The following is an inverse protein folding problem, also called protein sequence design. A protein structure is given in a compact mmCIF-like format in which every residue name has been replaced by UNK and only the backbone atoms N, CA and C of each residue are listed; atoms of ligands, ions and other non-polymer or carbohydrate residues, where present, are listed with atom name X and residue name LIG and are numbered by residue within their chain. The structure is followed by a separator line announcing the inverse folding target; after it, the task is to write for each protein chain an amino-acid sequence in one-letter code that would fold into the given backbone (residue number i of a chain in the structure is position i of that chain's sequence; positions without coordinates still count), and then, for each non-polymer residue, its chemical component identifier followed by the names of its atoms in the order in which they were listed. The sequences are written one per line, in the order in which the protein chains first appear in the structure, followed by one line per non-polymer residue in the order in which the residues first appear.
data_IF_933385469944
#
_entry.id   IF_933385469944
#
_cell.length_a   1.000
_cell.length_b   1.000
_cell.length_c   1.000
_cell.angle_alpha   90.00
_cell.angle_beta   90.00
_cell.angle_gamma   90.00
#
_symmetry.space_group_name_H-M   'P 1'
#
loop_
_entity.id
_entity.type
_entity.pdbx_description
1 polymer ?
#
# COMPACT_ATOMS: atom_id res chain seq x y z
N UNK A 1 15.29 9.49 -7.61
CA UNK A 1 13.58 9.54 -7.67
C UNK A 1 13.44 9.31 -6.05
N UNK A 2 13.50 7.84 -5.53
CA UNK A 2 13.46 7.60 -4.06
C UNK A 2 13.90 8.49 -2.91
N UNK A 3 15.29 9.01 -3.16
CA UNK A 3 15.86 9.89 -2.21
C UNK A 3 14.99 10.90 -1.92
N UNK A 4 14.57 11.41 -3.04
CA UNK A 4 13.30 12.85 -2.82
C UNK A 4 11.99 12.68 -1.70
N UNK A 5 11.74 11.57 -2.57
CA UNK A 5 10.16 11.38 -1.71
C UNK A 5 10.16 11.27 -0.13
N UNK A 6 11.37 10.25 0.12
CA UNK A 6 11.79 9.82 1.46
C UNK A 6 12.28 11.01 2.23
N UNK A 7 12.95 12.07 1.54
CA UNK A 7 12.84 13.00 2.41
C UNK A 7 12.01 14.21 2.49
N UNK A 8 10.96 14.31 1.63
CA UNK A 8 10.06 15.27 1.87
C UNK A 8 9.29 14.56 2.75
N UNK A 9 9.33 13.09 2.53
CA UNK A 9 8.41 12.02 4.19
C UNK A 9 9.08 12.99 5.29
N UNK A 10 10.18 12.64 5.55
CA UNK A 10 11.18 12.99 6.34
C UNK A 10 11.14 14.65 6.51
N UNK A 11 10.51 15.62 6.19
CA UNK A 11 10.05 16.74 6.56
C UNK A 11 9.24 16.96 7.06
N UNK A 12 8.07 16.18 7.56
CA UNK A 12 6.77 16.17 7.96
C UNK A 12 6.79 15.80 9.36
N UNK A 13 7.89 17.40 10.36
CA UNK A 13 8.34 17.11 11.43
C UNK A 13 6.91 16.37 12.62
N UNK A 14 6.25 16.69 12.43
CA UNK A 14 4.84 16.08 13.34
C UNK A 14 3.84 15.10 12.78
N UNK A 15 4.29 14.23 11.71
CA UNK A 15 3.29 13.34 11.14
C UNK A 15 3.82 12.65 12.28
N UNK A 16 2.65 11.30 12.35
CA UNK A 16 2.58 10.41 13.21
C UNK A 16 3.50 8.90 13.04
N UNK A 17 3.74 8.86 12.01
CA UNK A 17 4.33 8.00 11.00
C UNK A 17 6.02 8.03 10.76
N UNK A 18 6.58 9.13 11.60
CA UNK A 18 7.82 9.78 11.12
C UNK A 18 9.03 9.03 11.93
N UNK A 19 8.43 8.62 13.23
CA UNK A 19 9.88 7.88 13.79
C UNK A 19 10.08 6.82 13.29
N UNK A 20 8.95 5.64 12.93
CA UNK A 20 8.54 4.66 12.23
C UNK A 20 9.33 4.72 11.02
N UNK A 21 9.63 5.88 10.34
CA UNK A 21 10.10 5.93 8.83
C UNK A 21 11.53 6.45 9.47
N UNK A 22 11.66 6.86 9.78
CA UNK A 22 13.32 6.81 10.94
C UNK A 22 13.78 5.93 11.04
N UNK A 23 13.02 5.01 11.81
CA UNK A 23 13.94 3.38 11.80
C UNK A 23 13.74 2.70 10.55
N UNK A 24 12.62 3.39 9.83
CA UNK A 24 12.54 2.17 8.47
C UNK A 24 13.88 2.37 7.42
N UNK A 25 14.10 3.84 6.80
CA UNK A 25 15.07 4.69 6.09
C UNK A 25 16.67 3.69 6.58
N UNK A 26 17.24 3.19 7.13
CA UNK A 26 18.58 2.71 6.91
C UNK A 26 18.37 1.32 6.92
N UNK A 27 16.88 0.63 6.59
CA UNK A 27 16.59 -0.48 6.43
C UNK A 27 16.39 -0.98 4.89
N UNK A 28 15.75 -0.06 4.09
CA UNK A 28 15.37 0.01 2.52
C UNK A 28 17.21 -0.67 2.06
N UNK A 29 18.00 -0.53 2.40
CA UNK A 29 18.74 -1.27 1.01
C UNK A 29 19.03 -2.43 0.65
N UNK A 30 18.18 -2.11 -0.20
CA UNK A 30 17.96 -4.14 -0.55
C UNK A 30 19.37 -4.71 -1.45
N UNK A 31 18.90 -5.82 -0.98
CA UNK A 31 19.89 -7.11 -0.48
C UNK A 31 19.08 -8.72 -1.04
N UNK A 32 19.72 -9.06 -0.68
CA UNK A 32 19.40 -11.11 -1.35
C UNK A 32 18.47 -11.85 -0.10
N UNK A 33 18.55 -11.20 1.55
CA UNK A 33 17.47 -11.46 2.10
C UNK A 33 16.20 -10.60 2.30
N UNK A 34 16.14 -9.32 1.71
CA UNK A 34 14.78 -8.58 1.48
C UNK A 34 14.43 -9.60 0.48
N UNK A 35 14.88 -9.87 -0.85
CA UNK A 35 14.57 -10.65 -1.91
C UNK A 35 14.01 -11.99 -1.54
N UNK A 36 14.55 -13.06 -0.42
CA UNK A 36 13.73 -13.99 0.44
C UNK A 36 12.53 -14.09 1.34
N UNK A 37 12.93 -12.73 1.57
CA UNK A 37 11.33 -12.63 2.72
C UNK A 37 10.36 -11.73 1.97
N UNK A 38 10.96 -11.14 0.81
CA UNK A 38 9.55 -10.75 -0.13
C UNK A 38 9.28 -12.51 -0.80
N UNK A 39 9.56 -13.33 -1.02
CA UNK A 39 9.32 -14.35 -1.44
C UNK A 39 8.24 -15.20 -0.47
N UNK A 40 9.29 -15.24 0.82
CA UNK A 40 8.78 -16.15 1.86
C UNK A 40 6.95 -15.04 2.08
N UNK A 41 6.83 -14.28 2.01
CA UNK A 41 5.79 -13.35 2.60
C UNK A 41 4.80 -13.42 1.52
N UNK A 42 4.95 -13.13 0.29
CA UNK A 42 4.25 -12.70 -0.93
C UNK A 42 3.81 -13.76 -2.02
N UNK A 43 5.16 -14.27 -2.16
CA UNK A 43 5.15 -15.63 -3.55
C UNK A 43 5.04 -17.29 -3.04
N UNK A 44 5.60 -17.31 -2.29
CA UNK A 44 6.31 -18.78 -1.85
C UNK A 44 4.61 -19.42 -1.17
N UNK A 45 4.00 -20.14 -1.75
CA UNK A 45 2.07 -20.31 -1.00
C UNK A 45 2.36 -22.03 -0.49
N UNK A 46 2.31 -22.19 0.75
CA UNK A 46 1.45 -23.83 0.96
C UNK A 46 0.89 -23.51 2.14
N UNK A 47 -0.78 -23.49 2.67
CA UNK A 47 -1.56 -24.17 1.32
C UNK A 47 -1.78 -22.21 0.27
N UNK A 48 -1.61 -21.11 0.97
CA UNK A 48 -1.76 -20.00 0.16
C UNK A 48 -0.20 -19.22 0.44
N UNK A 49 -0.06 -18.21 0.37
CA UNK A 49 1.20 -17.28 0.60
C UNK A 49 0.71 -16.77 1.82
N UNK A 50 1.98 -16.24 2.52
CA UNK A 50 1.77 -15.87 4.23
C UNK A 50 0.64 -14.66 4.21
N UNK A 51 0.61 -13.56 3.38
CA UNK A 51 0.62 -12.49 3.07
C UNK A 51 -0.03 -11.98 1.79
N UNK A 52 -1.33 -11.49 1.30
CA UNK A 52 -2.23 -11.06 0.52
C UNK A 52 -2.12 -9.86 -0.03
N UNK A 53 -1.60 -9.30 -0.87
CA UNK A 53 -1.19 -7.85 -1.20
C UNK A 53 -2.08 -7.09 -1.94
N UNK A 54 -3.46 -7.76 -2.13
CA UNK A 54 -4.77 -7.57 -2.79
C UNK A 54 -5.29 -6.68 -2.00
N UNK A 55 -6.12 -5.64 -2.32
CA UNK A 55 -7.37 -5.65 -1.30
C UNK A 55 -8.49 -6.04 -1.89
N UNK A 56 -8.80 -6.70 -3.23
CA UNK A 56 -10.07 -7.71 -2.83
C UNK A 56 -9.97 -8.92 -2.52
N UNK A 57 -8.58 -9.50 -1.59
CA UNK A 57 -8.47 -10.63 -0.87
C UNK A 57 -9.20 -10.27 0.62
N UNK A 58 -9.15 -9.05 1.03
CA UNK A 58 -9.60 -8.48 2.04
C UNK A 58 -11.07 -7.54 2.16
N UNK A 59 -11.40 -7.42 0.86
CA UNK A 59 -12.56 -6.71 0.66
C UNK A 59 -13.83 -7.63 0.70
N UNK A 60 -13.43 -9.19 -0.55
CA UNK A 60 -14.32 -9.95 -0.99
C UNK A 60 -14.87 -10.96 0.02
N UNK A 61 -16.02 -11.55 -0.06
CA UNK A 61 -16.64 -12.38 1.17
C UNK A 61 -16.22 -13.41 1.04
N UNK A 62 -15.65 -13.99 -0.50
CA UNK A 62 -15.24 -15.56 -1.05
C UNK A 62 -13.55 -15.45 -0.85
N UNK A 63 -12.65 -14.23 -0.50
CA UNK A 63 -11.71 -14.41 -0.79
C UNK A 63 -10.59 -13.89 -2.31
N UNK A 64 -11.53 -13.66 -3.42
CA UNK A 64 -11.18 -13.99 -4.60
C UNK A 64 -10.59 -12.47 -5.29
N UNK A 65 -9.16 -12.63 -5.65
CA UNK A 65 -8.43 -12.14 -6.71
C UNK A 65 -9.36 -11.53 -7.68
N UNK A 66 -9.06 -10.11 -8.67
CA UNK A 66 -9.94 -9.22 -9.21
C UNK A 66 -11.14 -9.36 -9.34
N UNK A 67 -11.81 -9.14 -7.73
CA UNK A 67 -13.22 -9.37 -7.51
C UNK A 67 -13.48 -7.97 -7.80
N UNK A 68 -14.97 -7.64 -7.43
CA UNK A 68 -15.03 -6.25 -7.33
C UNK A 68 -14.68 -4.70 -7.02
N UNK A 69 -14.24 -5.18 -5.81
CA UNK A 69 -13.12 -4.05 -5.51
C UNK A 69 -11.85 -3.81 -6.30
N UNK A 70 -11.38 -4.40 -7.27
CA UNK A 70 -10.19 -4.66 -8.01
C UNK A 70 -10.70 -3.85 -9.23
N UNK A 71 -11.64 -4.17 -9.82
CA UNK A 71 -12.42 -3.45 -11.00
C UNK A 71 -13.01 -2.33 -10.78
N UNK A 72 -13.16 -1.73 -9.53
CA UNK A 72 -13.40 -0.23 -9.04
C UNK A 72 -12.23 0.46 -8.94
N UNK A 73 -11.11 -0.28 -8.87
CA UNK A 73 -9.56 1.01 -8.81
C UNK A 73 -9.41 0.67 -9.83
N UNK A 74 -9.47 -0.32 -10.78
CA UNK A 74 -9.18 -0.43 -12.49
C UNK A 74 -10.11 0.89 -13.34
N UNK A 75 -11.58 1.42 -13.04
CA UNK A 75 -12.19 1.95 -13.47
C UNK A 75 -12.15 3.52 -12.99
N UNK A 76 -11.35 3.42 -11.63
CA UNK A 76 -11.04 4.92 -11.24
C UNK A 76 -9.56 5.25 -11.89
N UNK A 77 -8.53 4.67 -12.01
CA UNK A 77 -7.60 4.30 -13.02
C UNK A 77 -7.73 5.10 -14.44
N UNK A 78 -8.33 4.05 -14.85
CA UNK A 78 -9.41 4.61 -16.71
C UNK A 78 -9.87 5.67 -16.27
N UNK A 79 -10.30 6.18 -15.51
CA UNK A 79 -10.97 7.45 -15.75
C UNK A 79 -9.85 8.90 -15.51
N UNK A 80 -8.61 8.01 -15.30
CA UNK A 80 -7.76 9.42 -15.10
C UNK A 80 -6.59 9.35 -16.29
N UNK A 81 -7.15 8.53 -17.13
CA UNK A 81 -6.44 7.95 -17.92
C UNK A 81 -4.97 7.01 -17.71
N UNK A 82 -5.18 6.58 -16.77
CA UNK A 82 -4.43 5.75 -16.20
C UNK A 82 -4.48 3.99 -16.18
N UNK A 83 -3.34 2.78 -16.50
CA UNK A 83 -3.63 1.54 -16.35
C UNK A 83 -2.41 0.77 -16.01
N UNK A 84 -2.98 -0.24 -15.66
CA UNK A 84 -1.69 -1.00 -15.08
C UNK A 84 -1.27 -1.79 -16.28
N UNK A 85 0.89 -1.82 -16.46
CA UNK A 85 1.45 -1.95 -17.53
C UNK A 85 1.19 -3.54 -17.24
N UNK A 86 0.79 -3.90 -19.15
CA UNK A 86 0.82 -5.35 -19.51
C UNK A 86 1.45 -6.36 -18.32
N UNK A 87 3.16 -6.03 -18.25
CA UNK A 87 4.33 -6.57 -17.90
C UNK A 87 4.21 -6.21 -16.46
N UNK A 88 3.69 -5.56 -15.59
CA UNK A 88 4.21 -5.35 -14.20
C UNK A 88 4.30 -6.41 -13.41
N UNK A 89 2.96 -7.09 -13.89
CA UNK A 89 2.98 -8.90 -13.18
C UNK A 89 1.72 -7.81 -12.15
N UNK A 90 1.21 -6.61 -11.88
CA UNK A 90 0.75 -6.25 -10.82
C UNK A 90 -0.79 -6.22 -11.20
N UNK A 91 -1.90 -6.35 -10.04
CA UNK A 91 -3.37 -6.30 -10.25
C UNK A 91 -3.63 -4.78 -9.56
N UNK A 92 -4.74 -4.02 -10.42
CA UNK A 92 -4.94 -3.13 -9.98
C UNK A 92 -5.28 -2.33 -8.56
N UNK A 93 -5.74 -3.29 -7.34
CA UNK A 93 -5.90 -3.22 -6.23
C UNK A 93 -4.53 -3.89 -5.52
N UNK A 94 -3.43 -4.01 -6.42
CA UNK A 94 -1.92 -4.57 -5.27
C UNK A 94 -1.95 -3.22 -4.46
N UNK A 95 -1.15 -3.35 -3.28
CA UNK A 95 -0.91 -2.02 -2.75
C UNK A 95 0.20 -1.16 -2.81
N UNK A 96 0.76 -1.92 -3.83
CA UNK A 96 1.87 -0.82 -4.55
C UNK A 96 0.85 0.29 -5.49
N UNK A 97 0.12 -0.44 -6.29
CA UNK A 97 -0.52 -0.10 -7.44
C UNK A 97 -1.33 0.72 -6.90
N UNK A 98 -2.18 0.92 -5.77
CA UNK A 98 -3.13 1.41 -5.13
C UNK A 98 -2.23 3.30 -4.63
N UNK A 99 -1.22 2.67 -3.70
CA UNK A 99 -0.34 4.32 -3.27
C UNK A 99 0.16 4.58 -4.46
N UNK A 100 0.51 3.99 -5.50
CA UNK A 100 1.21 4.90 -6.54
C UNK A 100 -0.17 5.66 -7.57
N UNK A 101 -1.26 4.91 -7.45
CA UNK A 101 -2.22 5.50 -7.99
C UNK A 101 -2.52 7.11 -6.81
N UNK A 102 -2.74 6.98 -5.73
CA UNK A 102 -2.72 8.31 -4.70
C UNK A 102 -1.81 9.05 -4.91
N UNK A 103 -0.41 8.44 -4.77
CA UNK A 103 0.45 9.60 -5.21
C UNK A 103 0.33 10.35 -6.71
N UNK A 104 -0.30 9.65 -7.86
CA UNK A 104 -0.75 10.31 -8.80
C UNK A 104 -1.01 11.49 -8.65
N UNK A 105 -2.78 10.71 -8.44
CA UNK A 105 -4.05 11.56 -8.02
C UNK A 105 -3.26 13.21 -7.40
N UNK A 106 -2.63 12.78 -5.83
CA UNK A 106 -1.96 13.72 -5.19
C UNK A 106 -1.22 14.90 -6.12
N UNK A 107 -0.70 14.81 -7.11
CA UNK A 107 0.10 15.64 -8.29
C UNK A 107 -0.86 15.95 -9.21
N UNK A 108 -2.04 15.97 -9.32
CA UNK A 108 -2.80 16.37 -10.03
C UNK A 108 -3.58 17.24 -9.47
N UNK A 109 -4.01 18.58 -10.11
CA UNK A 109 -5.14 19.60 -9.60
C UNK A 109 -6.88 18.92 -10.03
N UNK A 110 -7.81 19.18 -8.83
CA UNK A 110 -8.82 18.72 -8.73
C UNK A 110 -9.13 17.19 -9.23
N UNK A 111 -8.24 16.15 -8.20
CA UNK A 111 -8.35 14.84 -7.60
C UNK A 111 -9.24 14.85 -6.67
N UNK A 112 -9.13 15.91 -6.00
CA UNK A 112 -9.48 15.48 -3.89
C UNK A 112 -10.68 14.61 -3.81
N UNK A 113 -11.93 14.06 -4.92
CA UNK A 113 -12.91 13.24 -4.46
C UNK A 113 -12.41 11.97 -4.84
N UNK A 114 -11.53 12.16 -5.79
CA UNK A 114 -11.12 10.74 -6.20
C UNK A 114 -10.16 9.96 -5.11
N UNK A 115 -9.08 10.67 -4.77
CA UNK A 115 -8.29 10.54 -3.64
C UNK A 115 -8.82 10.36 -2.46
N UNK A 116 -10.66 11.06 -1.87
CA UNK A 116 -11.19 10.60 -0.38
C UNK A 116 -11.79 8.99 -0.70
N UNK A 117 -12.20 8.80 -2.41
CA UNK A 117 -12.95 7.84 -2.68
C UNK A 117 -12.06 6.49 -2.40
N UNK A 118 -10.70 6.61 -3.36
CA UNK A 118 -9.84 6.12 -3.11
C UNK A 118 -9.18 5.30 -1.45
N UNK A 119 -9.03 6.31 -1.04
CA UNK A 119 -8.83 6.44 0.32
C UNK A 119 -10.08 5.88 1.11
N UNK A 120 -11.08 6.65 1.55
CA UNK A 120 -11.93 5.84 2.50
C UNK A 120 -12.85 4.48 2.12
N UNK A 121 -12.90 3.92 0.57
CA UNK A 121 -13.67 2.83 -0.07
C UNK A 121 -12.63 1.45 0.14
N UNK A 122 -11.18 2.19 -0.52
CA UNK A 122 -9.90 1.00 -0.58
C UNK A 122 -9.48 0.99 0.37
N UNK A 123 -7.98 1.86 0.75
CA UNK A 123 -7.14 1.55 0.91
C UNK A 123 -7.39 1.59 2.74
N UNK A 124 -7.95 2.49 3.52
CA UNK A 124 -8.17 2.46 4.96
C UNK A 124 -9.46 1.06 5.28
N UNK A 125 -10.08 0.26 4.48
CA UNK A 125 -11.18 -0.82 4.49
C UNK A 125 -9.92 -1.99 4.87
N UNK A 126 -8.77 -1.95 3.85
CA UNK A 126 -8.43 -3.49 4.22
C UNK A 126 -7.27 -3.00 4.68
N UNK A 127 -6.01 -2.31 4.48
CA UNK A 127 -5.26 -2.34 4.70
C UNK A 127 -4.66 -2.31 6.41
N UNK A 128 -5.92 -2.49 7.43
CA UNK A 128 -5.47 -2.80 8.82
C UNK A 128 -5.69 -4.03 8.98
N UNK A 129 -6.42 -4.75 8.03
CA UNK A 129 -6.49 -6.52 8.02
C UNK A 129 -4.96 -6.81 7.34
N UNK A 130 -4.64 -6.16 6.27
CA UNK A 130 -3.29 -6.76 5.70
C UNK A 130 -1.73 -6.88 6.80
N UNK A 131 -1.73 -4.98 7.58
CA UNK A 131 -0.84 -5.32 8.42
C UNK A 131 -1.17 -6.05 9.47
N UNK A 132 -1.97 -6.44 10.05
CA UNK A 132 -2.31 -7.71 10.97
C UNK A 132 -1.82 -8.41 10.61
N UNK A 133 -2.01 -9.21 9.30
CA UNK A 133 -1.79 -10.53 8.68
C UNK A 133 0.08 -10.59 8.72
N UNK A 134 0.39 -9.57 8.03
CA UNK A 134 1.79 -9.10 7.61
C UNK A 134 2.95 -9.31 9.03
N UNK A 135 2.30 -8.78 10.36
CA UNK A 135 2.57 -8.95 11.75
C UNK A 135 2.94 -10.19 11.85
N UNK A 136 1.37 -11.01 11.56
CA UNK A 136 1.45 -12.57 12.55
C UNK A 136 2.19 -13.44 11.62
N UNK A 137 2.72 -12.78 10.36
CA UNK A 137 3.39 -13.94 9.68
C UNK A 137 4.65 -13.50 9.60
N UNK A 138 5.48 -12.54 11.41
CA UNK A 138 6.76 -12.59 12.35
C UNK A 138 7.46 -12.79 10.64
N UNK A 139 7.60 -11.22 10.23
CA UNK A 139 8.40 -10.44 9.00
C UNK A 139 9.58 -10.18 9.55
N UNK A 140 10.60 -10.11 9.25
CA UNK A 140 11.70 -9.36 9.09
C UNK A 140 11.54 -8.09 9.49
N UNK A 141 11.74 -7.14 10.36
CA UNK A 141 11.92 -5.78 11.16
C UNK A 141 11.75 -4.48 9.78
N UNK A 142 12.09 -5.03 8.59
CA UNK A 142 12.29 -3.60 7.75
C UNK A 142 10.02 -4.13 7.51
N UNK A 143 9.40 -5.22 7.36
CA UNK A 143 8.62 -5.46 6.78
C UNK A 143 7.62 -4.89 7.61
N UNK A 144 8.50 -5.44 9.63
CA UNK A 144 7.40 -5.00 10.46
C UNK A 144 7.23 -3.71 10.48
N UNK A 145 8.42 -2.75 10.30
CA UNK A 145 8.02 -1.21 10.49
C UNK A 145 7.31 -0.80 9.22
N UNK A 146 7.22 -0.96 7.95
CA UNK A 146 6.70 -1.05 6.97
C UNK A 146 5.54 -1.45 7.21
N UNK A 147 4.61 -1.69 8.08
CA UNK A 147 3.27 -2.38 8.17
C UNK A 147 2.88 -1.19 9.15
N UNK A 148 3.72 -0.91 10.30
CA UNK A 148 3.42 0.23 11.14
C UNK A 148 3.07 1.81 9.79
N UNK A 149 4.50 2.17 9.52
CA UNK A 149 4.20 3.33 8.25
C UNK A 149 2.76 3.41 8.22
N UNK A 150 2.67 2.17 7.10
CA UNK A 150 1.42 2.50 6.04
C UNK A 150 0.09 2.20 6.96
N UNK A 151 -0.23 1.63 8.52
CA UNK A 151 -0.94 2.05 9.14
C UNK A 151 -1.34 3.28 9.34
N UNK A 152 -0.57 4.27 10.15
CA UNK A 152 -0.08 5.11 10.94
C UNK A 152 -0.53 6.36 9.34
N UNK A 153 -0.14 6.13 8.30
CA UNK A 153 -0.19 6.90 7.09
C UNK A 153 -1.00 6.94 6.67
N UNK A 154 -2.31 5.75 6.68
CA UNK A 154 -3.81 5.62 6.23
C UNK A 154 -4.77 6.55 6.86
N UNK A 155 -3.87 5.92 7.98
CA UNK A 155 -4.67 6.81 9.98
C UNK A 155 -4.73 8.33 9.39
N UNK A 156 -3.70 9.35 9.19
CA UNK A 156 -3.10 10.24 9.22
C UNK A 156 -4.19 10.99 8.23
N UNK A 157 -3.90 10.44 6.65
CA UNK A 157 -4.86 10.71 5.70
C UNK A 157 -6.33 11.26 5.87
N UNK A 158 -7.01 9.82 6.32
CA UNK A 158 -8.20 9.19 6.96
C UNK A 158 -8.74 10.70 7.48
N UNK A 159 -7.95 11.07 9.12
CA UNK A 159 -8.04 11.99 9.22
C UNK A 159 -7.74 13.41 8.99
N UNK A 160 -6.82 13.89 8.02
CA UNK A 160 -7.05 14.59 7.09
C UNK A 160 -8.27 15.33 6.27
N UNK A 161 -8.73 13.81 5.77
CA UNK A 161 -10.09 14.19 4.99
C UNK A 161 -11.48 14.81 5.68
N UNK A 162 -11.13 14.26 6.85
CA UNK A 162 -12.66 14.47 7.80
C UNK A 162 -12.49 15.92 8.49
N UNK A 163 -11.67 16.79 8.18
CA UNK A 163 -11.26 18.02 8.51
C UNK A 163 -12.40 18.88 7.62
#
# INVERSE_FOLDING_TARGET
MQRGLLAQLLSAANAPWRETLIALEPQLNYNEDIEAEYSRLFILAFPNVAVQPFGSYWLEEDQRLMGKSSLEIQEMMASHGIEIAENSGLLPDHIVSELEFMAYLASQEDTQQTQQQLLEQHLARWTPQFTAALRAAKPAPYYSLAADFIEQFIDSEVQAFRK
#
